data_IF_522077699314
#
_entry.id   IF_522077699314
#
_cell.length_a   1.000
_cell.length_b   1.000
_cell.length_c   1.000
_cell.angle_alpha   90.00
_cell.angle_beta   90.00
_cell.angle_gamma   90.00
#
_symmetry.space_group_name_H-M   'P 1'
#
loop_
_entity.id
_entity.type
_entity.pdbx_description
1 polymer ?
#
# COMPACT_ATOMS: atom_id res chain seq x y z
N UNK A 1 12.82 0.35 1.10
CA UNK A 1 11.59 1.38 0.71
C UNK A 1 11.95 1.58 2.27
N UNK A 2 11.66 3.64 1.93
CA UNK A 2 11.81 4.13 3.75
C UNK A 2 10.44 4.73 3.92
N UNK A 3 10.72 4.43 5.37
CA UNK A 3 9.52 4.55 6.13
C UNK A 3 9.02 6.43 6.30
N UNK A 4 10.11 6.74 6.70
CA UNK A 4 10.41 8.26 7.45
C UNK A 4 11.08 8.23 8.71
N UNK A 5 11.00 8.92 9.51
CA UNK A 5 11.55 9.73 11.07
C UNK A 5 10.50 10.20 12.15
N UNK A 6 9.84 10.67 11.17
CA UNK A 6 8.54 11.33 12.44
C UNK A 6 7.42 11.66 11.12
N UNK A 7 6.30 11.75 11.83
CA UNK A 7 5.07 12.33 11.23
C UNK A 7 5.20 13.63 10.49
N UNK A 8 4.83 13.96 9.13
CA UNK A 8 5.28 14.75 8.48
C UNK A 8 4.31 15.98 8.74
N UNK A 9 4.52 17.54 8.90
CA UNK A 9 3.17 18.49 8.98
C UNK A 9 3.36 19.18 7.60
N UNK A 10 4.07 19.26 6.51
CA UNK A 10 4.36 19.47 5.77
C UNK A 10 4.70 18.64 4.18
N UNK A 11 4.31 18.80 3.27
CA UNK A 11 5.02 18.24 2.33
C UNK A 11 6.23 18.15 2.20
N UNK A 12 6.84 19.44 1.96
CA UNK A 12 7.92 20.05 2.02
C UNK A 12 8.91 19.22 2.91
N UNK A 13 8.65 18.32 4.20
CA UNK A 13 9.39 17.39 4.91
C UNK A 13 9.95 16.66 4.10
N UNK A 14 9.28 15.85 3.57
CA UNK A 14 9.35 14.84 2.50
C UNK A 14 10.60 15.08 1.75
N UNK A 15 10.25 16.19 1.21
CA UNK A 15 11.71 16.51 -0.17
C UNK A 15 12.68 17.08 0.86
N UNK A 16 12.51 17.81 1.64
CA UNK A 16 13.49 18.46 2.62
C UNK A 16 14.87 16.67 3.31
N UNK A 17 13.71 16.10 3.54
CA UNK A 17 14.66 14.40 3.84
C UNK A 17 15.06 13.76 2.99
N UNK A 18 14.15 13.92 1.78
CA UNK A 18 15.24 13.93 0.38
C UNK A 18 16.80 14.11 0.26
N UNK A 19 16.90 15.68 0.29
CA UNK A 19 18.08 16.13 -0.14
C UNK A 19 19.18 15.93 0.81
N UNK A 20 18.41 16.18 2.57
CA UNK A 20 19.27 15.47 3.52
C UNK A 20 19.88 14.24 3.82
N UNK A 21 19.47 13.07 3.60
CA UNK A 21 19.37 11.67 3.52
C UNK A 21 19.87 11.12 2.70
N UNK A 22 19.51 11.32 1.13
CA UNK A 22 20.09 10.59 0.00
C UNK A 22 20.50 11.27 -0.91
N UNK A 23 21.95 11.14 -0.73
CA UNK A 23 22.90 12.21 -1.54
C UNK A 23 22.68 11.67 -3.31
N UNK A 24 22.65 12.75 -4.15
CA UNK A 24 22.20 12.30 -6.01
C UNK A 24 22.99 11.75 -6.51
N UNK A 25 22.33 10.20 -7.02
CA UNK A 25 23.53 9.37 -7.84
C UNK A 25 23.27 9.86 -8.95
N UNK A 26 22.52 10.31 -9.48
CA UNK A 26 22.84 11.07 -11.26
C UNK A 26 23.40 12.52 -10.75
N UNK A 27 24.33 12.79 -11.19
CA UNK A 27 25.05 14.49 -11.30
C UNK A 27 24.30 15.26 -12.48
N UNK A 28 23.27 14.82 -13.10
CA UNK A 28 22.19 15.51 -14.06
C UNK A 28 22.36 17.02 -13.47
N UNK A 29 22.85 18.13 -14.55
CA UNK A 29 22.34 19.75 -14.13
C UNK A 29 21.73 20.03 -15.13
N UNK A 30 20.52 20.69 -15.11
CA UNK A 30 20.23 21.53 -16.33
C UNK A 30 20.76 23.25 -16.42
N UNK A 31 20.51 23.24 -17.59
CA UNK A 31 21.29 25.12 -17.80
C UNK A 31 19.88 25.73 -17.86
N UNK A 32 18.95 25.31 -17.18
CA UNK A 32 17.74 26.27 -16.52
C UNK A 32 17.85 26.51 -14.78
N UNK A 33 18.26 28.18 -15.21
CA UNK A 33 17.47 28.84 -13.38
C UNK A 33 16.36 29.13 -13.14
N UNK A 34 15.99 28.13 -12.01
CA UNK A 34 15.06 27.98 -11.40
C UNK A 34 14.68 29.22 -11.16
N UNK A 35 15.55 29.85 -9.77
CA UNK A 35 15.21 31.22 -9.62
C UNK A 35 15.03 32.37 -10.19
N UNK A 36 15.43 32.33 -11.49
CA UNK A 36 14.73 33.38 -12.77
C UNK A 36 13.73 32.91 -13.12
N UNK A 37 13.65 31.92 -13.34
CA UNK A 37 12.08 31.07 -14.15
C UNK A 37 11.38 31.66 -13.14
N UNK A 38 11.19 31.22 -11.53
CA UNK A 38 9.96 32.43 -10.53
C UNK A 38 10.15 33.23 -10.57
N UNK A 39 11.10 33.91 -10.87
CA UNK A 39 11.00 35.69 -10.62
C UNK A 39 10.45 36.03 -11.98
N UNK A 40 10.57 35.44 -13.11
CA UNK A 40 9.65 35.32 -14.56
C UNK A 40 8.42 34.99 -14.46
N UNK A 41 8.10 34.71 -13.11
CA UNK A 41 6.51 34.25 -13.21
C UNK A 41 6.04 32.84 -13.87
N UNK A 42 7.33 32.19 -14.13
CA UNK A 42 7.09 30.76 -14.46
C UNK A 42 7.26 29.89 -13.83
N UNK A 43 6.61 28.53 -13.90
CA UNK A 43 7.18 27.61 -13.17
C UNK A 43 8.11 26.69 -13.58
N UNK A 44 9.19 26.85 -12.75
CA UNK A 44 10.46 26.02 -13.13
C UNK A 44 10.04 24.61 -13.02
N UNK A 45 11.02 23.83 -14.18
CA UNK A 45 11.38 22.61 -14.14
C UNK A 45 11.45 21.81 -13.50
N UNK A 46 12.62 22.48 -12.37
CA UNK A 46 13.16 21.81 -11.68
C UNK A 46 13.64 20.58 -11.90
N UNK A 47 14.37 19.92 -13.09
CA UNK A 47 14.94 18.53 -13.19
C UNK A 47 15.57 17.85 -12.34
N UNK A 48 16.91 18.37 -11.82
CA UNK A 48 17.42 17.85 -10.76
C UNK A 48 16.81 17.23 -9.12
N UNK A 49 15.68 17.84 -9.19
CA UNK A 49 14.61 18.04 -8.00
C UNK A 49 13.64 16.66 -8.28
N UNK A 50 13.15 16.52 -9.92
CA UNK A 50 12.51 15.22 -10.25
C UNK A 50 13.46 14.41 -10.56
N UNK A 51 14.48 13.93 -10.67
CA UNK A 51 15.03 13.18 -10.98
C UNK A 51 15.70 12.67 -9.98
N UNK A 52 16.70 13.51 -8.36
CA UNK A 52 16.52 12.93 -7.45
C UNK A 52 15.64 12.41 -6.35
N UNK A 53 14.37 12.51 -6.70
CA UNK A 53 13.05 12.19 -6.26
C UNK A 53 12.75 11.06 -6.80
N UNK A 54 13.28 10.71 -8.44
CA UNK A 54 12.84 9.58 -8.97
C UNK A 54 13.53 7.68 -8.32
N UNK A 55 14.80 9.08 -8.05
CA UNK A 55 16.04 7.84 -7.70
C UNK A 55 15.43 7.30 -6.13
N UNK A 56 14.61 7.72 -4.80
CA UNK A 56 14.40 7.53 -3.89
C UNK A 56 12.95 6.77 -3.87
N UNK A 57 13.46 5.85 -2.91
CA UNK A 57 12.61 5.18 -2.64
C UNK A 57 11.81 5.02 -1.19
N UNK A 58 10.54 5.64 -1.46
CA UNK A 58 9.17 6.04 0.10
C UNK A 58 8.05 5.17 -0.10
N UNK A 59 7.54 4.75 0.44
CA UNK A 59 6.22 4.31 0.73
C UNK A 59 5.23 5.62 0.16
N UNK A 60 5.55 6.60 0.82
CA UNK A 60 4.41 7.45 0.01
C UNK A 60 5.58 8.68 -0.36
N UNK A 61 5.04 8.85 -1.56
CA UNK A 61 6.30 10.21 -2.74
C UNK A 61 5.69 11.35 -2.73
N UNK A 62 6.13 12.33 -2.65
CA UNK A 62 5.91 13.34 -2.95
C UNK A 62 6.17 13.40 -4.38
N UNK A 63 5.53 13.94 -5.74
CA UNK A 63 5.72 14.13 -6.98
C UNK A 63 5.32 15.50 -7.39
N UNK A 64 6.54 16.51 -7.71
CA UNK A 64 6.18 17.87 -8.08
C UNK A 64 6.47 17.40 -9.89
N UNK A 65 5.70 18.47 -10.87
CA UNK A 65 5.73 18.27 -11.89
C UNK A 65 5.22 19.38 -12.91
N UNK A 66 5.62 19.65 -13.83
CA UNK A 66 4.63 20.93 -14.76
C UNK A 66 4.03 20.27 -15.80
N UNK A 67 2.77 20.10 -16.14
CA UNK A 67 1.87 19.87 -17.20
C UNK A 67 1.71 20.76 -17.86
N UNK A 68 1.70 21.51 -19.30
CA UNK A 68 1.04 22.49 -20.03
C UNK A 68 1.51 23.69 -19.06
N UNK A 69 2.50 23.90 -18.88
CA UNK A 69 2.87 24.94 -18.17
C UNK A 69 2.71 25.63 -16.75
N UNK A 70 2.01 24.22 -16.20
CA UNK A 70 0.80 24.73 -15.02
C UNK A 70 2.32 23.54 -13.27
N UNK A 71 2.24 23.90 -12.97
CA UNK A 71 3.03 23.08 -11.41
C UNK A 71 1.78 22.31 -11.00
N UNK A 72 2.31 21.21 -10.33
CA UNK A 72 1.18 20.58 -10.02
C UNK A 72 1.78 19.49 -8.71
N UNK A 73 1.66 19.11 -7.75
CA UNK A 73 1.66 18.51 -6.44
C UNK A 73 0.72 17.24 -6.86
N UNK A 74 1.52 16.07 -6.83
CA UNK A 74 0.44 14.72 -6.73
C UNK A 74 1.75 13.71 -5.09
N UNK A 75 0.40 13.39 -4.77
CA UNK A 75 0.99 12.22 -3.79
C UNK A 75 1.15 10.68 -4.51
N UNK A 76 2.31 10.26 -4.83
CA UNK A 76 1.92 8.55 -5.09
C UNK A 76 2.36 7.65 -3.97
N UNK A 77 1.04 6.58 -3.26
CA UNK A 77 1.13 6.01 -2.54
C UNK A 77 1.90 4.31 -3.60
N UNK A 78 2.72 4.16 -2.21
CA UNK A 78 3.67 2.74 -3.22
C UNK A 78 2.96 1.65 -2.27
N UNK A 79 1.97 1.89 -1.25
CA UNK A 79 1.87 0.62 -0.24
C UNK A 79 1.16 -0.32 -1.06
N UNK A 80 0.23 -0.59 -2.13
CA UNK A 80 -0.70 -1.48 -2.63
C UNK A 80 0.12 -2.55 -3.33
N UNK A 81 0.34 -3.71 -3.23
CA UNK A 81 0.66 -4.68 -3.91
C UNK A 81 0.00 -5.23 -5.40
N UNK A 82 0.79 -5.75 -6.18
CA UNK A 82 0.01 -6.46 -7.19
C UNK A 82 -0.94 -7.69 -6.74
N UNK A 83 -2.30 -7.50 -7.05
CA UNK A 83 -3.25 -8.34 -6.81
C UNK A 83 -3.10 -10.03 -7.66
N UNK A 84 -3.15 -11.04 -6.99
CA UNK A 84 -3.36 -12.22 -7.60
C UNK A 84 -4.12 -12.18 -9.02
N UNK A 85 -5.71 -11.01 -8.87
CA UNK A 85 -6.92 -11.22 -9.47
C UNK A 85 -7.29 -9.76 -9.65
N UNK A 86 -7.70 -9.49 -10.91
CA UNK A 86 -8.37 -8.01 -11.00
C UNK A 86 -9.26 -7.95 -9.69
N UNK A 87 -9.93 -8.44 -9.59
CA UNK A 87 -10.65 -8.60 -8.31
C UNK A 87 -10.34 -8.68 -6.88
N UNK A 88 -8.91 -9.07 -6.83
CA UNK A 88 -8.30 -8.92 -5.75
C UNK A 88 -7.14 -7.35 -5.52
N UNK A 89 -7.42 -6.90 -6.69
CA UNK A 89 -6.26 -5.31 -6.88
C UNK A 89 -7.36 -4.82 -6.51
N UNK A 90 -8.79 -4.41 -7.26
CA UNK A 90 -10.03 -3.40 -6.98
C UNK A 90 -10.26 -3.49 -5.50
N UNK A 91 -10.53 -5.02 -5.16
CA UNK A 91 -10.91 -4.88 -3.77
C UNK A 91 -9.98 -4.71 -2.58
N UNK A 92 -8.55 -4.58 -3.00
CA UNK A 92 -7.34 -3.60 -2.05
C UNK A 92 -7.33 -2.15 -2.28
N UNK A 93 -7.46 -1.58 -3.81
CA UNK A 93 -8.11 -0.40 -3.64
C UNK A 93 -8.99 0.15 -2.93
N UNK A 94 -10.03 -0.61 -3.32
CA UNK A 94 -11.88 -0.11 -2.64
C UNK A 94 -11.35 0.23 -1.24
N UNK A 95 -10.63 -0.86 -0.39
CA UNK A 95 -10.13 -0.88 1.37
C UNK A 95 -9.46 0.41 1.74
N UNK A 96 -8.34 0.27 0.86
CA UNK A 96 -7.16 1.41 1.01
C UNK A 96 -8.21 3.12 0.91
N UNK A 97 -8.52 3.53 -0.37
CA UNK A 97 -8.71 4.09 -0.79
C UNK A 97 -10.44 4.51 0.36
N UNK A 98 -10.84 3.87 0.60
CA UNK A 98 -12.37 3.48 1.56
C UNK A 98 -11.69 4.26 2.84
N UNK A 99 -10.81 3.34 3.64
CA UNK A 99 -10.37 3.78 5.18
C UNK A 99 -9.72 4.87 5.06
N UNK A 100 -8.64 5.16 3.51
CA UNK A 100 -7.58 6.83 3.89
C UNK A 100 -8.74 7.46 4.06
N UNK A 101 -9.91 7.80 3.33
CA UNK A 101 -10.66 8.78 2.98
C UNK A 101 -11.25 9.08 4.42
N UNK A 102 -11.50 8.12 5.48
CA UNK A 102 -12.36 8.29 6.92
C UNK A 102 -11.24 8.89 7.54
N UNK A 103 -9.65 7.86 7.44
CA UNK A 103 -8.18 8.35 8.06
C UNK A 103 -8.14 9.96 7.71
N UNK A 104 -8.07 10.28 6.68
CA UNK A 104 -7.98 11.70 6.15
C UNK A 104 -8.72 13.08 6.60
N UNK A 105 -9.82 12.90 7.32
CA UNK A 105 -11.08 13.45 7.79
C UNK A 105 -11.24 12.98 8.91
N UNK A 106 -10.88 12.60 9.92
CA UNK A 106 -10.88 11.48 11.67
C UNK A 106 -10.34 12.79 12.24
N UNK A 107 -11.21 13.21 13.09
CA UNK A 107 -11.05 14.16 14.53
C UNK A 107 -11.00 13.52 15.67
N UNK A 108 -10.13 13.67 16.44
CA UNK A 108 -8.84 13.52 16.05
C UNK A 108 -7.61 12.95 15.40
N UNK A 109 -6.95 13.58 14.54
CA UNK A 109 -6.26 12.90 13.53
C UNK A 109 -5.38 11.98 14.25
N UNK A 110 -5.45 10.88 13.61
CA UNK A 110 -4.42 9.14 13.65
C UNK A 110 -3.40 9.11 14.39
N UNK A 111 -2.65 9.97 13.69
CA UNK A 111 -1.20 10.22 14.10
C UNK A 111 -1.19 11.36 15.99
N UNK A 112 -2.58 11.72 15.64
CA UNK A 112 -2.01 12.26 17.65
C UNK A 112 -2.38 11.61 18.47
N UNK A 113 -2.63 10.10 18.27
CA UNK A 113 -3.20 9.20 19.08
C UNK A 113 -2.01 8.10 18.87
N UNK A 114 -1.30 7.83 18.08
CA UNK A 114 -0.70 7.46 18.11
C UNK A 114 0.87 7.57 17.58
N UNK A 115 2.01 7.11 18.80
CA UNK A 115 3.37 7.45 18.32
C UNK A 115 4.78 6.79 16.81
N UNK A 116 4.77 7.81 16.04
CA UNK A 116 5.58 7.82 14.80
C UNK A 116 6.41 6.08 15.14
N UNK A 117 7.17 6.22 16.15
CA UNK A 117 7.32 4.80 16.45
C UNK A 117 6.91 3.15 16.41
N UNK A 118 5.37 3.61 17.23
CA UNK A 118 4.57 2.84 17.11
C UNK A 118 4.38 2.48 15.45
N UNK A 119 3.89 3.47 14.49
CA UNK A 119 2.93 2.86 13.50
C UNK A 119 4.44 2.51 13.00
N UNK A 120 5.32 2.64 12.62
CA UNK A 120 6.85 2.30 12.04
C UNK A 120 6.78 0.41 12.58
N UNK A 121 6.75 0.46 13.54
CA UNK A 121 6.79 -1.26 14.50
C UNK A 121 6.04 -1.62 13.70
N UNK A 122 4.53 -1.23 13.55
CA UNK A 122 3.64 -1.86 13.36
C UNK A 122 3.73 -2.27 11.78
N UNK A 123 3.99 -1.22 11.21
CA UNK A 123 4.35 -1.56 9.75
C UNK A 123 5.18 -2.80 9.43
N UNK A 124 6.12 -2.40 10.03
CA UNK A 124 7.31 -3.67 10.13
C UNK A 124 7.11 -4.75 10.55
N UNK A 125 5.94 -5.23 11.32
CA UNK A 125 5.48 -6.18 11.87
C UNK A 125 4.42 -6.77 10.60
N UNK A 126 3.92 -5.97 10.25
CA UNK A 126 2.58 -6.67 9.05
C UNK A 126 3.80 -7.09 8.03
N UNK A 127 4.73 -6.17 7.62
CA UNK A 127 5.37 -6.35 6.69
C UNK A 127 6.16 -7.91 6.45
N UNK A 128 6.43 -8.44 7.95
CA UNK A 128 7.06 -9.47 8.11
C UNK A 128 6.02 -10.61 8.41
N UNK A 129 5.29 -10.84 8.86
CA UNK A 129 4.38 -11.49 9.75
C UNK A 129 2.83 -11.58 8.80
N UNK A 130 2.34 -10.74 7.89
CA UNK A 130 1.57 -10.33 6.99
C UNK A 130 -0.04 -10.31 8.19
N UNK A 131 -1.24 -11.54 7.41
CA UNK A 131 -2.38 -11.73 8.41
C UNK A 131 -2.28 -12.02 9.51
N UNK A 132 -0.72 -12.81 10.09
CA UNK A 132 -0.58 -13.33 11.12
C UNK A 132 0.20 -12.41 11.62
N UNK A 133 -0.05 -10.85 11.92
CA UNK A 133 0.58 -9.97 12.84
C UNK A 133 -0.10 -9.72 13.84
N UNK A 134 0.23 -9.19 14.55
CA UNK A 134 -0.37 -8.65 15.72
C UNK A 134 -0.08 -7.31 15.71
N UNK A 135 -0.56 -6.05 15.84
CA UNK A 135 -0.44 -4.52 15.64
C UNK A 135 -0.84 -3.84 16.60
N UNK A 136 -0.42 -3.09 17.04
CA UNK A 136 -1.38 -1.65 17.56
C UNK A 136 -1.95 -0.79 16.98
N UNK A 137 -3.14 -0.70 17.54
CA UNK A 137 -4.30 0.47 17.52
C UNK A 137 -4.49 1.17 18.55
N UNK A 138 -4.83 2.42 17.88
CA UNK A 138 -5.12 3.68 19.13
C UNK A 138 -6.91 3.40 19.53
N UNK A 139 -7.14 3.04 20.96
CA UNK A 139 -8.26 2.78 21.76
C UNK A 139 -8.37 1.35 21.85
N UNK A 140 -7.09 0.13 21.16
CA UNK A 140 -7.32 -0.80 20.93
C UNK A 140 -6.42 -1.06 21.56
N UNK A 141 -5.15 -1.18 21.51
CA UNK A 141 -4.02 -1.77 22.13
C UNK A 141 -3.58 -2.65 21.06
N UNK A 142 -2.83 -3.96 21.27
CA UNK A 142 -2.75 -4.90 20.64
C UNK A 142 -3.51 -5.31 20.15
N UNK A 143 -3.52 -5.62 18.54
CA UNK A 143 -4.43 -6.50 17.99
C UNK A 143 -4.37 -7.63 16.72
N UNK A 144 -5.03 -8.74 16.16
CA UNK A 144 -4.49 -9.02 15.47
C UNK A 144 -5.09 -8.47 14.06
N UNK A 145 -4.15 -8.89 13.34
CA UNK A 145 -4.78 -7.93 11.52
C UNK A 145 -6.20 -8.37 11.18
N UNK A 146 -6.28 -9.85 11.67
CA UNK A 146 -7.54 -9.89 11.56
C UNK A 146 -8.93 -9.17 12.07
N UNK A 147 -8.87 -9.01 13.83
CA UNK A 147 -9.54 -8.59 14.14
C UNK A 147 -9.42 -6.89 14.06
N UNK A 148 -8.35 -6.34 13.96
CA UNK A 148 -8.35 -4.94 13.37
C UNK A 148 -8.81 -4.54 11.96
N UNK A 149 -8.72 -5.74 11.29
CA UNK A 149 -9.60 -5.37 9.75
C UNK A 149 -11.15 -5.53 9.99
N UNK A 150 -11.56 -6.71 10.05
CA UNK A 150 -13.07 -7.12 10.61
C UNK A 150 -14.12 -5.73 11.75
N UNK A 151 -13.07 -5.65 12.61
CA UNK A 151 -13.70 -4.34 13.63
C UNK A 151 -13.54 -3.13 13.44
N UNK A 152 -12.80 -3.18 12.70
CA UNK A 152 -12.66 -1.65 12.72
C UNK A 152 -12.13 -0.54 11.09
N UNK A 153 -10.88 -1.49 10.08
CA UNK A 153 -10.48 -0.79 8.78
C UNK A 153 -11.72 -1.24 7.86
N UNK A 154 -12.33 -2.36 8.40
CA UNK A 154 -13.51 -2.75 7.19
C UNK A 154 -14.81 -1.30 7.27
N UNK A 155 -15.36 -1.40 8.58
CA UNK A 155 -16.12 -0.63 9.29
C UNK A 155 -15.82 0.90 8.14
N UNK A 156 -13.91 0.95 8.34
CA UNK A 156 -13.93 2.79 8.09
C UNK A 156 -13.92 2.75 6.53
N UNK A 157 -13.81 1.62 5.64
CA UNK A 157 -13.23 1.37 4.47
C UNK A 157 -15.19 1.81 3.86
N UNK A 158 -16.13 0.99 4.44
CA UNK A 158 -17.68 1.15 3.65
C UNK A 158 -17.65 3.15 3.99
N UNK A 159 -17.53 3.23 5.16
CA UNK A 159 -18.22 4.67 5.45
C UNK A 159 -16.99 5.29 4.54
N UNK A 160 -15.83 5.63 4.39
CA UNK A 160 -15.33 6.20 3.61
C UNK A 160 -15.73 6.34 1.74
N UNK A 161 -16.19 5.02 1.31
CA UNK A 161 -16.60 5.04 -0.27
C UNK A 161 -17.65 5.39 -0.03
N UNK A 162 -18.85 5.33 1.15
CA UNK A 162 -19.67 5.86 0.99
C UNK A 162 -20.03 7.10 1.43
N UNK A 163 -18.88 7.84 1.72
CA UNK A 163 -18.56 9.70 1.50
C UNK A 163 -17.98 10.20 0.09
N UNK A 164 -17.53 9.27 -0.79
CA UNK A 164 -17.24 9.04 -2.05
C UNK A 164 -17.90 8.95 -3.06
N UNK A 165 -19.68 8.07 -2.47
CA UNK A 165 -20.75 8.48 -3.35
C UNK A 165 -20.30 6.80 -4.28
N UNK A 166 -19.57 6.20 -3.55
CA UNK A 166 -19.23 5.00 -4.34
C UNK A 166 -20.62 3.88 -4.42
N UNK A 167 -21.41 3.55 -5.15
CA UNK A 167 -22.03 2.72 -4.87
C UNK A 167 -22.67 1.49 -4.05
N UNK A 168 -23.17 1.24 -3.28
CA UNK A 168 -23.62 0.20 -2.28
C UNK A 168 -22.97 -1.31 -2.85
N UNK A 169 -23.85 -1.82 -4.20
CA UNK A 169 -23.32 -3.29 -4.94
C UNK A 169 -21.82 -3.12 -5.40
N UNK A 170 -21.11 -1.79 -5.62
CA UNK A 170 -19.44 -1.99 -5.45
C UNK A 170 -18.85 -1.97 -4.33
N UNK A 171 -19.50 -1.54 -3.28
CA UNK A 171 -18.90 -1.72 -1.94
C UNK A 171 -19.03 -2.74 -1.53
N UNK A 172 -20.15 -3.42 -1.24
CA UNK A 172 -20.42 -4.96 -0.94
C UNK A 172 -19.41 -6.29 -1.66
N UNK A 173 -19.39 -5.87 -3.18
CA UNK A 173 -19.02 -6.87 -4.09
C UNK A 173 -17.21 -6.49 -3.56
N UNK A 174 -17.07 -5.18 -3.51
CA UNK A 174 -15.45 -5.22 -3.01
C UNK A 174 -14.78 -5.53 -1.78
N UNK A 175 -15.48 -5.23 -0.95
CA UNK A 175 -15.25 -4.93 0.20
C UNK A 175 -15.62 -6.69 1.29
N UNK A 176 -16.37 -7.26 0.60
CA UNK A 176 -17.04 -8.46 0.71
C UNK A 176 -15.48 -9.41 0.78
N UNK A 177 -14.97 -9.42 -0.56
CA UNK A 177 -13.72 -9.98 -0.55
C UNK A 177 -12.31 -9.68 0.31
N UNK A 178 -12.60 -8.62 0.83
CA UNK A 178 -11.68 -8.16 2.31
C UNK A 178 -12.29 -8.89 3.17
N UNK A 179 -13.47 -8.96 3.50
CA UNK A 179 -13.16 -9.63 4.78
C UNK A 179 -13.68 -11.15 4.60
N UNK A 180 -13.87 -11.79 3.59
CA UNK A 180 -13.59 -13.18 3.54
C UNK A 180 -12.20 -13.42 3.50
N UNK A 181 -11.30 -12.85 3.58
CA UNK A 181 -9.89 -12.45 3.56
C UNK A 181 -9.59 -13.10 4.92
N UNK A 182 -9.70 -12.01 5.36
CA UNK A 182 -9.54 -12.08 7.05
C UNK A 182 -9.96 -12.35 7.68
N UNK A 183 -11.22 -13.42 7.25
CA UNK A 183 -12.12 -14.67 7.68
C UNK A 183 -11.28 -15.79 7.61
N UNK A 184 -11.08 -15.88 6.52
CA UNK A 184 -10.30 -17.23 5.98
C UNK A 184 -8.74 -17.22 6.20
N UNK A 185 -8.44 -16.25 6.50
CA UNK A 185 -6.68 -15.73 6.82
C UNK A 185 -6.16 -15.91 5.55
N UNK A 186 -6.77 -15.71 4.63
CA UNK A 186 -6.47 -16.53 3.63
C UNK A 186 -5.79 -14.80 2.33
N UNK A 187 -4.30 -15.13 1.85
CA UNK A 187 -4.18 -14.01 0.81
C UNK A 187 -3.35 -14.49 0.08
N UNK A 188 -2.93 -14.19 -1.00
CA UNK A 188 -2.03 -14.51 -2.10
C UNK A 188 -0.41 -15.20 -0.94
N UNK A 189 0.24 -14.61 -0.33
CA UNK A 189 1.04 -14.62 0.26
C UNK A 189 1.33 -16.31 1.33
N UNK A 190 -0.10 -16.22 1.98
CA UNK A 190 -0.28 -17.25 2.85
C UNK A 190 -0.97 -18.46 1.89
N UNK A 191 -1.62 -18.75 0.72
CA UNK A 191 -2.07 -19.51 -0.21
C UNK A 191 -1.04 -19.86 -1.00
N UNK A 192 0.24 -19.20 -1.61
CA UNK A 192 1.57 -19.84 -2.06
C UNK A 192 2.48 -20.79 -1.14
N UNK A 193 2.58 -20.11 -0.05
CA UNK A 193 2.99 -21.12 0.84
C UNK A 193 2.46 -22.12 1.40
N UNK A 194 0.98 -22.02 1.91
CA UNK A 194 0.21 -23.71 2.00
C UNK A 194 0.23 -24.30 0.89
N UNK A 195 0.06 -23.89 -0.16
CA UNK A 195 -0.09 -24.90 -1.56
C UNK A 195 1.56 -25.60 -1.66
N UNK A 196 2.67 -24.97 -1.41
CA UNK A 196 3.97 -25.80 -1.76
C UNK A 196 4.15 -26.27 -0.61
N UNK A 197 3.73 -25.90 0.76
CA UNK A 197 3.76 -27.04 1.30
C UNK A 197 3.13 -28.06 1.38
N UNK A 198 1.64 -27.83 1.19
CA UNK A 198 1.12 -29.69 0.66
C UNK A 198 1.08 -30.05 -0.22
N UNK A 199 1.83 -30.02 -1.62
CA UNK A 199 2.28 -30.47 -2.32
C UNK A 199 3.66 -31.09 -2.23
N UNK A 200 4.26 -30.58 -1.02
CA UNK A 200 5.73 -31.14 -0.85
C UNK A 200 5.49 -32.38 0.44
N UNK A 201 4.10 -32.16 1.41
CA UNK A 201 3.90 -33.39 1.96
C UNK A 201 3.35 -34.25 1.19
N UNK A 202 2.83 -34.26 -0.11
CA UNK A 202 2.73 -35.38 -1.32
C UNK A 202 3.90 -35.96 -1.87
N UNK A 203 5.15 -35.79 -1.51
CA UNK A 203 6.13 -36.17 -1.64
C UNK A 203 6.86 -35.57 -3.20
N UNK A 204 6.35 -34.31 -3.55
CA UNK A 204 7.19 -33.30 -4.84
C UNK A 204 8.07 -32.41 -3.59
N UNK A 205 9.40 -32.64 -4.53
CA UNK A 205 10.56 -31.84 -3.90
C UNK A 205 10.01 -30.30 -4.38
N UNK A 206 11.03 -29.71 -3.76
CA UNK A 206 10.69 -28.51 -3.90
C UNK A 206 10.51 -27.26 -4.94
N UNK A 207 11.13 -27.90 -6.12
CA UNK A 207 11.34 -27.19 -7.43
C UNK A 207 10.04 -27.84 -8.58
N UNK A 208 9.66 -28.74 -8.00
CA UNK A 208 8.58 -28.98 -8.55
C UNK A 208 7.40 -28.90 -7.84
N UNK A 209 7.32 -28.93 -6.85
CA UNK A 209 6.20 -27.74 -6.14
C UNK A 209 5.99 -26.29 -6.17
N UNK A 210 7.40 -25.89 -6.26
CA UNK A 210 6.94 -24.68 -6.50
C UNK A 210 6.20 -24.37 -8.54
N UNK A 211 7.15 -24.95 -9.41
CA UNK A 211 6.30 -24.86 -10.49
C UNK A 211 5.16 -25.43 -10.66
N UNK A 212 4.44 -26.38 -9.97
CA UNK A 212 3.25 -27.11 -9.85
C UNK A 212 2.37 -25.52 -9.22
N UNK A 213 2.77 -24.77 -7.76
CA UNK A 213 2.27 -23.95 -7.43
C UNK A 213 2.02 -22.84 -8.61
N UNK A 214 2.85 -22.56 -8.96
CA UNK A 214 2.63 -21.76 -10.01
C UNK A 214 1.79 -21.65 -11.18
N UNK A 215 1.89 -22.96 -11.89
CA UNK A 215 0.70 -23.13 -13.09
C UNK A 215 -0.51 -23.02 -12.36
N UNK A 216 -0.74 -23.76 -11.16
CA UNK A 216 -2.19 -23.12 -10.26
C UNK A 216 -2.70 -22.13 -10.09
N UNK A 217 -1.66 -21.12 -9.83
CA UNK A 217 -1.81 -20.01 -10.12
C UNK A 217 -2.26 -18.84 -10.73
N UNK A 218 -1.60 -19.33 -12.09
CA UNK A 218 -1.43 -19.06 -13.76
C UNK A 218 -3.01 -19.30 -13.89
N UNK A 219 -3.63 -20.24 -13.48
CA UNK A 219 -4.93 -21.06 -13.53
C UNK A 219 -6.00 -20.58 -12.93
N UNK A 220 -5.90 -20.31 -11.67
CA UNK A 220 -6.91 -19.28 -10.84
C UNK A 220 -6.82 -17.63 -11.12
N UNK A 221 -5.70 -17.13 -11.71
CA UNK A 221 -5.45 -16.02 -12.05
C UNK A 221 -6.83 -15.24 -13.15
N UNK A 222 -6.13 -16.45 -14.54
CA UNK A 222 -7.49 -16.02 -15.13
C UNK A 222 -8.79 -16.43 -15.17
N UNK A 223 -8.69 -17.35 -14.18
CA UNK A 223 -10.11 -17.29 -13.77
C UNK A 223 -11.33 -15.97 -12.66
N UNK A 224 -9.93 -15.29 -12.82
CA UNK A 224 -10.28 -13.80 -12.41
C UNK A 224 -11.32 -13.96 -10.65
N UNK A 225 -11.24 -15.27 -9.89
CA UNK A 225 -11.88 -15.50 -8.67
C UNK A 225 -10.79 -14.91 -7.72
N UNK A 226 -11.31 -14.25 -6.28
CA UNK A 226 -10.54 -13.99 -5.37
C UNK A 226 -9.92 -15.34 -4.76
N UNK A 227 -8.58 -14.58 -4.70
CA UNK A 227 -7.63 -15.89 -3.41
C UNK A 227 -8.22 -16.29 -2.49
N UNK A 228 -8.65 -16.11 -1.86
CA UNK A 228 -9.58 -16.76 -0.51
C UNK A 228 -10.69 -17.56 -0.99
N UNK A 229 -11.46 -17.60 -2.38
CA UNK A 229 -11.79 -19.05 -2.58
C UNK A 229 -11.70 -20.08 -3.39
N UNK A 230 -9.90 -19.94 -3.52
CA UNK A 230 -8.74 -20.61 -4.46
C UNK A 230 -8.81 -22.13 -3.45
N UNK A 231 -8.53 -23.23 -3.82
CA UNK A 231 -8.18 -24.56 -3.58
C UNK A 231 -7.11 -24.26 -2.87
N UNK A 232 -6.86 -25.19 -1.54
CA UNK A 232 -5.68 -25.65 -0.87
C UNK A 232 -6.06 -27.18 -0.55
N UNK A 233 -5.70 -27.98 -1.58
CA UNK A 233 -6.47 -29.48 -1.10
C UNK A 233 -5.28 -30.03 0.01
N UNK A 234 -6.21 -30.19 0.99
CA UNK A 234 -5.71 -31.11 2.05
C UNK A 234 -6.53 -32.33 1.94
N UNK A 235 -6.11 -33.26 1.88
CA UNK A 235 -6.77 -34.67 2.14
C UNK A 235 -7.82 -34.77 3.18
#
# INVERSE_FOLDING_TARGET
MWFGEQWITSILDLFKENARYFPSLLPEVSDQDPVAELAAGRAPQLAELRLHNGTVYRWNRPVYDVADGRPHLRLENRVLPAGPTVIDMLANSAFYYGALRTLAEADPQPWTKMSFATAQDSFLTAARYGIDARLHWPGLGEVTTQQLVLGTLLPMAHEGLQRSGVADEVRERFLGVIEARAESRRNRASWQVATVAVLQDRGMNRDDALAEMLRRYCEHMHANEPVHSWPIERE
#
